data_IF_056639840270
#
_entry.id   IF_056639840270
#
_cell.length_a   1.000
_cell.length_b   1.000
_cell.length_c   1.000
_cell.angle_alpha   90.00
_cell.angle_beta   90.00
_cell.angle_gamma   90.00
#
_symmetry.space_group_name_H-M   'P 1'
#
loop_
_entity.id
_entity.type
_entity.pdbx_description
1 polymer ?
#
# COMPACT_ATOMS: atom_id res chain seq x y z
N UNK A 1 -12.58 17.73 -22.62
CA UNK A 1 -12.06 16.61 -21.19
C UNK A 1 -12.53 15.75 -20.18
N UNK A 2 -11.75 15.04 -20.46
CA UNK A 2 -12.09 13.87 -19.17
C UNK A 2 -11.94 14.25 -17.91
N UNK A 3 -12.76 14.56 -17.07
CA UNK A 3 -12.44 15.34 -15.61
C UNK A 3 -12.26 14.35 -15.12
N UNK A 4 -10.94 13.27 -14.66
CA UNK A 4 -10.66 12.38 -13.68
C UNK A 4 -10.98 13.28 -12.14
N UNK A 5 -11.82 13.34 -11.57
CA UNK A 5 -12.29 13.45 -10.22
C UNK A 5 -10.58 12.66 -9.35
N UNK A 6 -10.52 13.59 -8.52
CA UNK A 6 -9.09 12.65 -7.59
C UNK A 6 -10.26 11.53 -7.29
N UNK A 7 -11.46 11.85 -6.26
CA UNK A 7 -12.44 10.56 -6.05
C UNK A 7 -12.43 9.46 -7.03
N UNK A 8 -12.39 9.50 -8.31
CA UNK A 8 -12.78 8.58 -9.02
C UNK A 8 -11.33 7.78 -8.85
N UNK A 9 -10.11 8.41 -9.11
CA UNK A 9 -9.33 7.88 -9.08
C UNK A 9 -9.20 6.98 -7.67
N UNK A 10 -9.05 7.22 -6.60
CA UNK A 10 -9.17 6.41 -5.74
C UNK A 10 -10.24 5.53 -5.35
N UNK A 11 -11.30 5.64 -6.15
CA UNK A 11 -12.48 4.58 -6.08
C UNK A 11 -11.53 3.28 -6.77
N UNK A 12 -10.91 3.63 -8.36
CA UNK A 12 -10.70 2.58 -9.09
C UNK A 12 -9.45 2.01 -8.25
N UNK A 13 -8.39 2.77 -7.13
CA UNK A 13 -7.27 2.25 -6.69
C UNK A 13 -8.16 1.27 -5.74
N UNK A 14 -9.34 1.90 -4.99
CA UNK A 14 -9.54 0.80 -3.99
C UNK A 14 -10.21 -0.56 -4.07
N UNK A 15 -10.79 -0.57 -5.47
CA UNK A 15 -11.41 -1.30 -5.69
C UNK A 15 -10.73 -2.70 -6.81
N UNK A 16 -9.51 -1.86 -7.06
CA UNK A 16 -8.35 -2.69 -7.85
C UNK A 16 -7.50 -3.59 -6.22
N UNK A 17 -7.47 -2.65 -5.44
CA UNK A 17 -6.76 -3.90 -4.25
C UNK A 17 -7.60 -4.41 -3.61
N UNK A 18 -8.90 -4.82 -3.97
CA UNK A 18 -10.81 -5.15 -2.95
C UNK A 18 -10.40 -4.77 -1.62
N UNK A 19 -10.35 -3.15 -1.36
CA UNK A 19 -10.25 -2.80 -0.36
C UNK A 19 -11.59 -1.38 -0.19
N UNK A 20 -12.22 -1.31 -0.89
CA UNK A 20 -13.53 -0.45 -1.12
C UNK A 20 -14.16 -0.73 0.25
N UNK A 21 -14.67 -1.62 0.56
CA UNK A 21 -15.58 -1.50 1.68
C UNK A 21 -14.83 -1.75 3.22
N UNK A 22 -13.33 -1.33 3.13
CA UNK A 22 -12.94 -1.49 4.49
C UNK A 22 -12.65 -0.45 5.25
N UNK A 23 -12.77 -0.23 6.67
CA UNK A 23 -12.51 0.77 7.58
C UNK A 23 -11.47 1.89 7.30
N UNK A 24 -11.98 2.84 7.35
CA UNK A 24 -11.01 3.90 6.73
C UNK A 24 -10.44 4.29 8.01
N UNK A 25 -8.86 4.50 7.64
CA UNK A 25 -7.95 4.63 8.94
C UNK A 25 -7.61 5.87 8.90
N UNK A 26 -7.66 6.63 10.36
CA UNK A 26 -7.32 7.39 10.62
C UNK A 26 -5.50 7.94 10.60
N UNK A 27 -4.89 7.36 10.22
CA UNK A 27 -3.39 7.20 10.26
C UNK A 27 -3.06 6.27 9.10
N UNK A 28 -1.68 6.62 7.69
CA UNK A 28 -1.59 5.73 6.82
C UNK A 28 -0.72 5.04 7.35
N UNK A 29 0.02 5.72 8.56
CA UNK A 29 0.81 4.00 9.06
C UNK A 29 0.82 4.68 10.80
N UNK A 30 0.27 3.42 11.63
CA UNK A 30 0.10 3.47 12.47
C UNK A 30 2.04 3.92 13.70
N UNK A 31 1.73 4.84 14.54
CA UNK A 31 3.08 4.97 15.47
C UNK A 31 3.10 3.37 16.42
N UNK A 32 4.63 2.93 15.77
CA UNK A 32 5.19 1.92 16.70
C UNK A 32 5.35 1.14 15.63
N UNK A 33 5.20 0.66 14.40
CA UNK A 33 5.19 -0.21 13.60
C UNK A 33 6.18 0.00 13.04
N UNK A 34 7.34 -0.81 13.19
CA UNK A 34 8.44 -0.85 12.56
C UNK A 34 8.41 -2.05 11.49
N UNK A 35 8.83 -1.63 10.37
CA UNK A 35 9.19 -2.69 9.54
C UNK A 35 10.41 -2.90 9.25
N UNK A 36 10.62 -4.25 8.95
CA UNK A 36 12.00 -4.67 8.57
C UNK A 36 12.58 -5.66 7.72
N UNK A 37 13.40 -5.98 7.55
CA UNK A 37 13.42 -7.05 6.65
C UNK A 37 13.81 -8.91 6.90
N UNK A 38 13.39 -8.74 8.61
CA UNK A 38 13.20 -9.87 8.87
C UNK A 38 11.65 -10.63 8.84
N UNK A 39 11.47 -9.87 8.20
CA UNK A 39 9.21 -9.82 7.97
C UNK A 39 9.05 -10.24 7.02
N UNK A 40 9.86 -10.34 5.96
CA UNK A 40 10.09 -10.71 4.69
C UNK A 40 10.11 -12.44 4.52
N UNK A 41 9.29 -12.76 3.33
CA UNK A 41 9.00 -14.44 3.26
C UNK A 41 10.19 -15.25 3.76
N UNK A 42 10.13 -16.61 4.55
CA UNK A 42 11.15 -17.14 4.76
C UNK A 42 10.89 -18.46 4.46
N UNK A 43 9.51 -18.83 3.99
CA UNK A 43 9.07 -20.20 4.02
C UNK A 43 8.55 -20.35 2.61
N UNK A 44 8.66 -21.04 1.69
CA UNK A 44 8.05 -21.34 0.72
C UNK A 44 6.29 -21.32 0.26
N UNK A 45 5.87 -21.67 1.41
CA UNK A 45 4.59 -21.26 1.75
C UNK A 45 4.26 -19.88 1.51
N UNK A 46 4.78 -19.12 2.40
CA UNK A 46 4.80 -17.83 2.93
C UNK A 46 5.01 -16.77 1.28
N UNK A 47 6.66 -17.41 0.43
CA UNK A 47 6.47 -16.93 -0.62
C UNK A 47 5.32 -17.27 -1.33
N UNK A 48 4.91 -18.04 -1.37
CA UNK A 48 3.32 -18.89 -2.75
C UNK A 48 1.99 -17.78 -1.98
N UNK A 49 2.18 -17.42 -0.93
CA UNK A 49 1.05 -16.69 -0.10
C UNK A 49 1.56 -15.49 -0.90
N UNK A 50 2.10 -14.42 -0.75
CA UNK A 50 2.88 -13.34 -1.47
C UNK A 50 3.39 -12.88 -3.11
N UNK A 51 3.57 -14.32 -3.43
CA UNK A 51 3.62 -14.44 -5.15
C UNK A 51 2.50 -13.49 -5.63
N UNK A 52 1.32 -13.41 -5.43
CA UNK A 52 -0.08 -13.22 -6.32
C UNK A 52 -0.54 -11.81 -5.98
N UNK A 53 0.98 -11.29 -4.75
CA UNK A 53 0.16 -9.80 -3.89
C UNK A 53 0.68 -9.04 -4.86
N UNK A 54 0.03 -8.16 -5.67
CA UNK A 54 0.18 -6.37 -6.65
C UNK A 54 1.13 -5.94 -5.63
N UNK A 55 2.46 -5.72 -4.60
CA UNK A 55 2.78 -4.96 -3.95
C UNK A 55 3.24 -3.72 -4.80
N UNK A 56 4.14 -4.34 -5.93
CA UNK A 56 4.41 -3.07 -6.69
C UNK A 56 3.30 -1.90 -7.19
N UNK A 57 2.52 -2.58 -7.86
CA UNK A 57 1.63 -2.35 -8.34
C UNK A 57 0.70 -1.20 -7.08
N UNK A 58 0.42 -1.48 -5.91
CA UNK A 58 -0.01 -0.72 -4.90
C UNK A 58 1.19 0.60 -4.28
N UNK A 59 2.41 0.28 -4.50
CA UNK A 59 3.28 1.49 -4.16
C UNK A 59 3.59 2.31 -4.91
N UNK A 60 3.18 1.40 -6.54
CA UNK A 60 3.04 2.93 -7.91
C UNK A 60 1.57 3.73 -7.69
N UNK A 61 0.68 2.90 -7.67
CA UNK A 61 -0.82 3.47 -7.17
C UNK A 61 -0.53 4.73 -5.62
N UNK A 62 0.24 4.56 -5.04
CA UNK A 62 0.40 5.29 -4.25
C UNK A 62 1.31 6.31 -4.06
N UNK A 63 2.37 6.19 -5.14
CA UNK A 63 3.17 7.28 -5.21
C UNK A 63 2.39 8.22 -6.09
N UNK A 64 1.77 7.60 -7.32
CA UNK A 64 1.02 8.79 -8.11
C UNK A 64 0.13 9.50 -7.50
N UNK A 65 -0.55 9.01 -6.14
CA UNK A 65 -1.42 10.11 -4.78
C UNK A 65 -0.30 11.00 -4.36
N UNK A 66 0.59 10.23 -3.60
CA UNK A 66 1.62 11.03 -3.65
C UNK A 66 1.72 12.48 -4.65
N UNK A 67 2.13 11.90 -5.58
CA UNK A 67 2.34 13.53 -6.75
C UNK A 67 1.92 14.34 -6.98
N UNK A 68 0.36 13.90 -6.60
CA UNK A 68 -0.97 14.47 -7.35
C UNK A 68 -1.49 15.76 -6.36
N UNK A 69 -2.10 14.82 -5.19
CA UNK A 69 -2.78 15.27 -4.10
C UNK A 69 -2.68 14.93 -2.79
N UNK A 70 -1.98 13.83 -2.35
CA UNK A 70 -1.53 13.46 -0.69
C UNK A 70 -0.47 13.14 -0.60
N UNK A 71 -0.04 14.22 0.06
CA UNK A 71 1.98 14.79 0.16
C UNK A 71 1.69 13.80 1.81
N UNK A 72 0.64 13.86 1.76
CA UNK A 72 0.58 13.66 3.93
C UNK A 72 1.03 12.09 3.79
N UNK A 73 0.92 11.22 2.42
CA UNK A 73 1.35 9.60 2.74
C UNK A 73 2.61 9.73 2.31
N UNK A 74 3.13 10.94 1.69
CA UNK A 74 4.54 10.09 1.35
C UNK A 74 5.71 9.73 2.23
N UNK A 75 5.58 9.72 3.66
CA UNK A 75 6.42 9.10 4.57
C UNK A 75 6.08 7.61 4.25
N UNK A 76 4.88 7.27 4.62
CA UNK A 76 4.29 6.19 4.82
C UNK A 76 4.48 5.27 3.82
N UNK A 77 4.59 5.60 2.10
CA UNK A 77 5.11 5.25 1.12
C UNK A 77 7.02 4.89 1.15
N UNK A 78 7.69 5.62 1.47
CA UNK A 78 9.18 5.89 1.47
C UNK A 78 9.50 4.88 2.58
N UNK A 79 8.86 4.43 3.82
CA UNK A 79 8.72 3.20 4.37
C UNK A 79 8.73 2.26 3.59
N UNK A 80 7.30 1.64 3.14
CA UNK A 80 7.35 0.68 2.58
C UNK A 80 7.38 0.01 1.06
N UNK A 81 8.34 1.46 0.63
CA UNK A 81 8.60 1.11 -0.88
C UNK A 81 9.52 0.49 -0.65
N UNK A 82 10.72 0.53 0.22
CA UNK A 82 12.19 0.07 0.40
C UNK A 82 11.87 -1.59 0.61
N UNK A 83 11.00 -2.62 0.52
CA UNK A 83 10.48 -3.72 0.85
C UNK A 83 10.17 -4.52 -0.38
N UNK A 84 10.12 -3.89 -1.74
CA UNK A 84 9.22 -4.59 -2.71
C UNK A 84 9.82 -5.58 -3.53
N UNK A 85 11.49 -5.63 -3.25
CA UNK A 85 11.84 -6.59 -3.84
C UNK A 85 11.73 -8.25 -2.75
N UNK A 86 10.94 -8.06 -1.37
CA UNK A 86 11.20 -8.74 -0.24
C UNK A 86 10.15 -8.55 0.17
N UNK A 87 8.44 -8.53 -0.18
CA UNK A 87 7.67 -8.03 0.53
C UNK A 87 7.08 -9.30 1.07
N UNK A 88 6.22 -9.07 2.17
CA UNK A 88 6.13 -9.91 3.11
C UNK A 88 4.54 -9.43 3.94
N UNK A 89 3.66 -10.12 4.64
CA UNK A 89 2.17 -9.84 5.16
C UNK A 89 2.58 -8.66 5.71
N UNK A 90 3.43 -8.58 6.64
CA UNK A 90 2.85 -7.45 7.20
C UNK A 90 3.85 -6.23 6.82
N UNK A 91 4.70 -6.21 5.41
CA UNK A 91 4.98 -5.00 4.81
C UNK A 91 3.61 -5.05 3.74
N UNK A 92 2.52 -5.74 3.59
CA UNK A 92 1.41 -5.96 2.60
C UNK A 92 0.22 -4.90 3.29
N UNK A 93 0.44 -5.54 4.81
CA UNK A 93 -0.29 -4.73 5.88
C UNK A 93 -0.75 -3.30 6.33
N UNK A 94 0.74 -2.91 6.15
CA UNK A 94 1.10 -1.47 6.02
C UNK A 94 0.63 -0.29 4.48
N UNK A 95 0.90 -1.27 3.34
CA UNK A 95 0.77 -0.88 1.75
C UNK A 95 -0.95 -0.67 1.99
N UNK A 96 -1.79 -1.96 2.37
CA UNK A 96 -3.26 -1.73 3.14
C UNK A 96 -3.64 -0.28 3.59
N UNK A 97 -2.75 -0.34 4.67
CA UNK A 97 -3.15 0.90 5.64
C UNK A 97 -2.90 2.11 4.79
N UNK A 98 -2.41 2.85 4.28
CA UNK A 98 -2.02 3.82 3.08
C UNK A 98 -3.15 3.94 2.54
N UNK A 99 -3.61 2.65 1.57
CA UNK A 99 -4.90 2.88 0.85
C UNK A 99 -5.87 3.38 1.21
N UNK A 100 -6.48 3.09 2.69
CA UNK A 100 -7.04 3.32 3.38
C UNK A 100 -7.46 4.49 4.10
N UNK A 101 -6.60 5.37 3.69
CA UNK A 101 -6.27 6.43 4.36
C UNK A 101 -7.07 7.44 3.71
#
# INVERSE_FOLDING_TARGET
MLGLTQSSYIEKVLKRFKIEHSKQGLLPMRHGIKLSKKQSPKTDEELKRMSDIPYASAVGSIQYAVQCTRPDVAYALSVTSRYQACAGEAHWGAVKSILKY
#
